data_IF_180137440285
#
_entry.id   IF_180137440285
#
_cell.length_a   1.000
_cell.length_b   1.000
_cell.length_c   1.000
_cell.angle_alpha   90.00
_cell.angle_beta   90.00
_cell.angle_gamma   90.00
#
_symmetry.space_group_name_H-M   'P 1'
#
loop_
_entity.id
_entity.type
_entity.pdbx_description
1 polymer ?
#
# COMPACT_ATOMS: atom_id res chain seq x y z
N UNK A 1 -9.94 10.25 -14.41
CA UNK A 1 -9.99 9.13 -13.90
C UNK A 1 -9.09 8.83 -12.39
N UNK A 2 -10.09 8.75 -11.42
CA UNK A 2 -8.99 8.37 -10.24
C UNK A 2 -9.00 7.39 -10.18
N UNK A 3 -7.87 6.73 -9.38
CA UNK A 3 -7.33 5.13 -8.97
C UNK A 3 -8.76 4.39 -8.03
N UNK A 4 -9.49 3.23 -8.67
CA UNK A 4 -10.15 2.60 -7.92
C UNK A 4 -9.45 1.70 -6.50
N UNK A 5 -9.87 1.64 -5.27
CA UNK A 5 -9.08 0.85 -3.90
C UNK A 5 -8.44 -0.84 -4.80
N UNK A 6 -9.14 -1.20 -5.55
CA UNK A 6 -8.44 -2.42 -6.51
C UNK A 6 -7.01 -1.97 -7.21
N UNK A 7 -7.50 -0.81 -7.96
CA UNK A 7 -5.91 -0.52 -8.38
C UNK A 7 -4.58 -0.34 -7.47
N UNK A 8 -4.91 0.70 -6.63
CA UNK A 8 -4.17 0.49 -5.27
C UNK A 8 -4.13 -0.35 -4.93
N UNK A 9 -4.71 -1.54 -4.62
CA UNK A 9 -4.24 -2.88 -3.85
C UNK A 9 -3.44 -3.70 -5.15
N UNK A 10 -3.52 -3.58 -6.34
CA UNK A 10 -2.70 -4.00 -7.30
C UNK A 10 -1.19 -3.56 -6.91
N UNK A 11 -1.65 -2.11 -7.23
CA UNK A 11 0.20 -1.20 -7.26
C UNK A 11 0.95 -2.48 -6.01
N UNK A 12 0.54 -2.28 -4.68
CA UNK A 12 1.58 -2.49 -3.26
C UNK A 12 1.22 -3.73 -3.54
N UNK A 13 0.19 -4.65 -4.26
CA UNK A 13 0.85 -6.11 -4.23
C UNK A 13 1.95 -6.41 -5.16
N UNK A 14 2.03 -5.91 -6.06
CA UNK A 14 3.16 -5.99 -7.43
C UNK A 14 4.49 -6.01 -6.71
N UNK A 15 4.75 -4.74 -5.89
CA UNK A 15 6.01 -4.45 -5.15
C UNK A 15 6.23 -4.81 -4.34
N UNK A 16 5.02 -5.63 -3.05
CA UNK A 16 5.75 -5.59 -1.67
C UNK A 16 4.46 -7.16 -1.44
N UNK A 17 5.43 -7.68 -1.36
CA UNK A 17 5.19 -9.14 -0.55
C UNK A 17 4.38 -8.61 0.46
N UNK A 18 2.77 -8.23 0.27
CA UNK A 18 1.84 -8.63 1.45
C UNK A 18 1.27 -9.90 2.15
N UNK A 19 1.16 -10.10 2.95
CA UNK A 19 0.21 -10.95 3.79
C UNK A 19 -0.96 -10.97 4.13
N UNK A 20 -1.25 -9.57 4.14
CA UNK A 20 -2.54 -9.31 4.13
C UNK A 20 -2.39 -7.46 3.85
N UNK A 21 -3.46 -7.38 2.63
CA UNK A 21 -3.90 -6.06 1.73
C UNK A 21 -5.23 -5.85 1.82
N UNK A 22 -5.51 -4.61 2.41
CA UNK A 22 -7.13 -4.40 2.57
C UNK A 22 -6.79 -2.59 1.90
N UNK A 23 -7.69 -2.46 1.16
CA UNK A 23 -7.85 -0.99 0.30
C UNK A 23 -8.54 -0.52 0.33
N UNK A 24 -9.64 0.74 0.85
CA UNK A 24 -10.84 1.30 1.06
C UNK A 24 -10.38 2.53 0.05
N UNK A 25 -11.44 3.40 -0.12
CA UNK A 25 -11.11 4.84 -0.77
C UNK A 25 -12.57 5.21 -1.28
N UNK A 26 -13.06 6.49 -1.37
CA UNK A 26 -14.34 7.24 -2.19
C UNK A 26 -13.31 7.92 -3.51
N UNK A 27 -12.22 7.48 -4.11
CA UNK A 27 -11.82 7.69 -5.33
C UNK A 27 -10.66 8.81 -4.58
N UNK A 28 -10.79 9.90 -3.71
CA UNK A 28 -9.81 10.83 -3.68
C UNK A 28 -9.38 10.73 -2.35
N UNK A 29 -9.58 9.71 -1.16
CA UNK A 29 -8.95 9.40 -0.17
C UNK A 29 -8.90 7.92 -0.16
N UNK A 30 -7.12 7.62 0.01
CA UNK A 30 -7.52 6.18 0.25
C UNK A 30 -7.34 5.56 1.48
N UNK A 31 -7.39 4.61 2.00
CA UNK A 31 -7.32 3.61 3.64
C UNK A 31 -6.41 2.78 3.18
N UNK A 32 -5.53 2.15 3.61
CA UNK A 32 -4.56 1.02 3.02
C UNK A 32 -4.59 0.49 4.46
N UNK A 33 -4.81 -0.74 5.20
CA UNK A 33 -4.17 -1.98 5.69
C UNK A 33 -3.43 -3.11 5.45
N UNK A 34 -1.70 -2.73 5.90
CA UNK A 34 -0.69 -3.37 4.91
C UNK A 34 -0.20 -4.24 6.01
N UNK A 35 0.05 -5.29 6.06
CA UNK A 35 0.49 -6.61 6.82
C UNK A 35 1.53 -7.28 6.07
N UNK A 36 2.52 -7.19 6.30
CA UNK A 36 3.76 -7.41 5.30
C UNK A 36 5.28 -7.58 6.32
N UNK A 37 5.66 -8.83 6.28
CA UNK A 37 7.37 -8.46 6.67
C UNK A 37 8.32 -7.66 6.14
N UNK A 38 8.18 -7.11 5.30
CA UNK A 38 8.80 -5.98 4.75
C UNK A 38 9.02 -4.90 5.98
N UNK A 39 7.75 -4.71 6.35
CA UNK A 39 7.91 -3.60 7.21
C UNK A 39 9.04 -4.11 8.86
N UNK A 40 9.13 -5.20 9.15
CA UNK A 40 9.97 -5.74 9.85
C UNK A 40 11.34 -4.95 10.41
N UNK A 41 11.83 -4.31 11.17
CA UNK A 41 12.94 -3.97 11.74
C UNK A 41 12.92 -2.52 11.24
N UNK A 42 12.35 -1.75 9.82
CA UNK A 42 12.56 -0.52 8.99
C UNK A 42 11.81 0.57 10.23
N UNK A 43 12.00 1.43 10.08
CA UNK A 43 11.15 2.78 10.86
C UNK A 43 9.82 2.64 10.31
N UNK A 44 9.15 3.81 10.90
CA UNK A 44 7.56 4.29 10.80
C UNK A 44 7.62 4.70 8.98
N UNK A 45 8.57 5.93 9.11
CA UNK A 45 9.15 6.92 7.83
C UNK A 45 9.24 5.55 6.66
N UNK A 46 10.19 4.83 6.77
CA UNK A 46 10.63 4.18 5.43
C UNK A 46 9.79 2.47 5.62
N UNK A 47 8.79 2.47 6.34
CA UNK A 47 7.46 1.79 5.77
C UNK A 47 6.57 3.06 4.82
N UNK A 48 6.37 3.77 5.03
CA UNK A 48 5.48 5.33 4.63
C UNK A 48 6.42 4.84 2.93
N UNK A 49 7.65 5.09 3.14
CA UNK A 49 8.57 5.69 1.93
C UNK A 49 7.98 4.26 0.60
N UNK A 50 8.30 2.73 1.42
CA UNK A 50 8.09 2.09 0.91
C UNK A 50 6.64 1.86 0.01
N UNK A 51 5.82 2.39 0.98
CA UNK A 51 4.33 2.10 0.12
C UNK A 51 4.21 3.28 -0.95
N UNK A 52 4.64 4.29 -0.65
CA UNK A 52 4.69 5.54 -1.62
C UNK A 52 5.69 5.30 -3.01
N UNK A 53 6.87 4.65 -2.50
CA UNK A 53 7.52 3.51 -3.98
C UNK A 53 6.76 2.66 -4.66
N UNK A 54 5.48 2.01 -4.13
CA UNK A 54 4.62 0.87 -4.34
C UNK A 54 3.67 1.45 -5.30
N UNK A 55 3.67 2.59 -5.05
CA UNK A 55 2.23 3.26 -5.68
C UNK A 55 2.56 4.45 -6.90
N UNK A 56 3.90 4.39 -7.12
CA UNK A 56 4.45 5.59 -8.52
C UNK A 56 4.94 6.50 -8.01
#
# INVERSE_FOLDING_TARGET
MFPTPEQVKSYISEQLSCTHLEVEGDGQHFYAIIVSPEFAGKRLVQRHQLVYAALG
#
